data_IF_673876873633
#
_entry.id   IF_673876873633
#
_cell.length_a   1.000
_cell.length_b   1.000
_cell.length_c   1.000
_cell.angle_alpha   90.00
_cell.angle_beta   90.00
_cell.angle_gamma   90.00
#
_symmetry.space_group_name_H-M   'P 1'
#
loop_
_entity.id
_entity.type
_entity.pdbx_description
1 polymer ?
#
# COMPACT_ATOMS: atom_id res chain seq x y z
N UNK A 1 -5.72 -21.44 30.68
CA UNK A 1 -5.78 -21.28 29.48
C UNK A 1 -6.72 -20.48 28.60
N UNK A 2 -7.75 -20.90 28.46
CA UNK A 2 -9.39 -20.15 28.03
C UNK A 2 -9.11 -19.10 28.14
N UNK A 3 -9.58 -19.17 29.78
CA UNK A 3 -9.56 -17.82 30.46
C UNK A 3 -8.47 -16.77 30.67
N UNK A 4 -7.48 -17.25 30.77
CA UNK A 4 -6.37 -16.59 30.50
C UNK A 4 -6.21 -15.64 29.04
N UNK A 5 -6.50 -16.50 27.61
CA UNK A 5 -6.61 -16.22 26.81
C UNK A 5 -7.55 -15.24 26.53
N UNK A 6 -8.94 -15.35 26.83
CA UNK A 6 -9.61 -14.20 26.87
C UNK A 6 -9.60 -13.32 27.25
N UNK A 7 -8.73 -13.21 28.62
CA UNK A 7 -8.37 -11.87 29.35
C UNK A 7 -7.23 -11.33 28.49
N UNK A 8 -6.39 -11.75 27.62
CA UNK A 8 -5.35 -11.08 27.04
C UNK A 8 -6.12 -10.61 25.78
N UNK A 9 -6.95 -11.62 25.15
CA UNK A 9 -7.34 -10.40 24.00
C UNK A 9 -7.84 -9.50 24.64
N UNK A 10 -8.97 -9.77 25.61
CA UNK A 10 -9.69 -8.54 25.62
C UNK A 10 -8.96 -7.32 26.60
N UNK A 11 -7.12 -7.34 26.51
CA UNK A 11 -6.91 -6.27 26.72
C UNK A 11 -7.28 -5.05 25.44
N UNK A 12 -7.33 -3.75 25.73
CA UNK A 12 -7.83 -3.41 24.54
C UNK A 12 -6.49 -2.84 24.13
N UNK A 13 -5.51 -2.96 24.13
CA UNK A 13 -4.22 -2.81 23.39
C UNK A 13 -3.83 -3.70 22.49
N UNK A 14 -4.35 -4.74 22.23
CA UNK A 14 -3.96 -6.13 21.96
C UNK A 14 -4.98 -6.23 21.31
N UNK A 15 -6.24 -5.85 20.94
CA UNK A 15 -7.31 -5.81 19.86
C UNK A 15 -6.97 -4.60 18.93
N UNK A 16 -6.66 -3.59 19.24
CA UNK A 16 -6.55 -2.57 18.55
C UNK A 16 -5.59 -2.37 17.73
N UNK A 17 -3.79 -3.03 18.57
CA UNK A 17 -2.92 -3.45 17.78
C UNK A 17 -3.44 -4.57 16.33
N UNK A 18 -4.41 -5.32 16.78
CA UNK A 18 -4.63 -6.59 15.56
C UNK A 18 -5.81 -6.22 14.73
N UNK A 19 -6.60 -5.38 15.49
CA UNK A 19 -7.68 -4.48 14.41
C UNK A 19 -6.49 -3.69 13.14
N UNK A 20 -5.66 -2.75 13.58
CA UNK A 20 -4.75 -2.11 13.13
C UNK A 20 -4.03 -2.82 12.03
N UNK A 21 -3.20 -4.04 12.22
CA UNK A 21 -2.51 -4.91 11.34
C UNK A 21 -3.13 -5.48 10.17
N UNK A 22 -4.47 -6.21 10.67
CA UNK A 22 -5.23 -6.84 9.94
C UNK A 22 -5.69 -6.09 8.83
N UNK A 23 -6.77 -4.99 8.91
CA UNK A 23 -7.05 -3.51 8.28
C UNK A 23 -5.77 -2.81 7.36
N UNK A 24 -4.56 -2.75 7.63
CA UNK A 24 -3.18 -2.50 7.14
C UNK A 24 -2.87 -2.65 6.09
N UNK A 25 -2.90 -4.67 6.26
CA UNK A 25 -2.73 -5.45 5.78
C UNK A 25 -3.61 -5.60 4.42
N UNK A 26 -4.80 -5.81 4.75
CA UNK A 26 -5.84 -5.40 3.89
C UNK A 26 -6.19 -4.16 3.05
N UNK A 27 -5.78 -2.98 3.25
CA UNK A 27 -5.84 -1.42 2.70
C UNK A 27 -4.90 -2.14 1.65
N UNK A 28 -3.60 -2.19 2.12
CA UNK A 28 -2.46 -2.44 1.31
C UNK A 28 -2.85 -3.33 0.16
N UNK A 29 -3.49 -4.18 -0.42
CA UNK A 29 -3.93 -5.05 -1.30
C UNK A 29 -4.88 -4.53 -2.02
N UNK A 30 -6.12 -3.60 -1.40
CA UNK A 30 -6.86 -2.36 -2.28
C UNK A 30 -5.65 -1.64 -2.93
N UNK A 31 -5.37 -1.22 -2.68
CA UNK A 31 -4.50 -0.20 -2.79
C UNK A 31 -3.40 -0.33 -4.37
N UNK A 32 -2.62 -1.45 -4.10
CA UNK A 32 -2.01 -2.82 -4.46
C UNK A 32 -2.33 -3.46 -6.24
N UNK A 33 -3.85 -3.71 -5.80
CA UNK A 33 -4.66 -3.66 -6.95
C UNK A 33 -5.21 -2.71 -8.02
N UNK A 34 -5.58 -1.46 -7.20
CA UNK A 34 -5.88 0.11 -7.63
C UNK A 34 -4.53 0.14 -8.44
N UNK A 35 -2.98 -0.16 -8.32
CA UNK A 35 -1.90 0.08 -9.29
C UNK A 35 -1.71 -0.32 -9.96
N UNK A 36 -1.82 -1.76 -9.53
CA UNK A 36 -1.53 -3.08 -11.04
C UNK A 36 -1.93 -3.18 -11.67
N UNK A 37 -3.77 -3.04 -11.48
CA UNK A 37 -4.76 -3.53 -12.17
C UNK A 37 -5.02 -2.60 -12.94
N UNK A 38 -5.35 -1.21 -12.66
CA UNK A 38 -5.60 -0.44 -13.15
C UNK A 38 -4.43 1.08 -13.26
N UNK A 39 -3.91 1.30 -12.71
CA UNK A 39 -2.80 2.34 -12.96
C UNK A 39 -2.09 1.67 -14.22
N UNK A 40 -0.80 0.71 -13.64
CA UNK A 40 0.06 0.22 -14.35
C UNK A 40 -0.44 0.11 -16.01
N UNK A 41 -1.55 -0.37 -16.58
CA UNK A 41 -2.06 -0.72 -17.65
C UNK A 41 -1.96 0.57 -18.55
N UNK A 42 -2.74 1.70 -17.91
CA UNK A 42 -3.12 3.15 -18.28
C UNK A 42 -1.46 3.68 -18.45
N UNK A 43 -0.60 3.75 -17.99
CA UNK A 43 0.89 4.17 -17.53
C UNK A 43 1.63 2.90 -18.86
N UNK A 44 1.30 1.75 -18.76
CA UNK A 44 2.11 1.02 -19.88
C UNK A 44 1.54 1.50 -21.21
N UNK A 45 0.36 1.49 -21.58
CA UNK A 45 -0.13 2.22 -22.63
C UNK A 45 0.55 3.46 -23.16
N UNK A 46 0.67 4.61 -21.66
CA UNK A 46 0.91 5.83 -22.41
C UNK A 46 2.56 5.93 -22.70
N UNK A 47 3.27 4.70 -22.11
CA UNK A 47 4.70 4.50 -22.20
C UNK A 47 5.15 3.97 -23.35
N UNK A 48 4.30 3.40 -24.40
CA UNK A 48 4.39 2.55 -25.14
C UNK A 48 4.71 1.24 -25.00
N UNK A 49 3.65 0.65 -24.15
CA UNK A 49 3.87 -1.10 -23.68
C UNK A 49 5.06 -1.22 -23.31
N UNK A 50 6.11 -0.57 -22.76
CA UNK A 50 7.37 -0.69 -21.78
C UNK A 50 7.17 -1.65 -20.30
N UNK A 51 7.41 -2.47 -20.34
CA UNK A 51 7.39 -3.10 -18.70
C UNK A 51 8.73 -3.66 -18.52
N UNK A 52 9.22 -2.80 -17.37
CA UNK A 52 10.62 -2.78 -16.83
C UNK A 52 11.05 -4.60 -16.32
N UNK A 53 10.15 -5.37 -15.77
CA UNK A 53 9.99 -6.28 -15.70
C UNK A 53 11.02 -7.14 -16.46
N UNK A 54 11.42 -7.02 -18.01
CA UNK A 54 11.65 -7.83 -18.69
C UNK A 54 13.34 -7.81 -18.91
N UNK A 55 13.51 -6.81 -18.42
CA UNK A 55 15.30 -5.74 -18.30
C UNK A 55 16.10 -7.60 -17.12
N UNK A 56 16.64 -7.85 -17.63
CA UNK A 56 17.71 -8.90 -17.11
C UNK A 56 19.09 -9.04 -17.81
N UNK A 57 20.22 -9.20 -16.96
CA UNK A 57 21.65 -9.26 -17.26
C UNK A 57 21.82 -10.65 -17.10
N UNK A 58 22.38 -11.55 -17.88
CA UNK A 58 22.75 -12.82 -17.33
C UNK A 58 24.52 -12.76 -17.10
N UNK A 59 25.32 -12.92 -16.32
CA UNK A 59 26.47 -12.97 -15.95
C UNK A 59 26.92 -14.47 -16.22
N UNK A 60 27.36 -15.66 -16.81
CA UNK A 60 27.07 -16.61 -16.79
C UNK A 60 26.27 -17.51 -16.54
N UNK A 61 26.11 -18.23 -15.27
CA UNK A 61 24.83 -19.67 -15.48
C UNK A 61 23.87 -18.31 -14.61
N UNK A 62 24.01 -17.25 -13.59
CA UNK A 62 23.42 -16.37 -12.67
C UNK A 62 22.98 -15.39 -13.63
N UNK A 63 21.29 -15.41 -13.65
CA UNK A 63 21.12 -14.23 -13.97
C UNK A 63 19.90 -13.30 -13.52
N UNK A 64 20.46 -12.06 -13.43
CA UNK A 64 19.75 -11.04 -12.43
C UNK A 64 18.70 -10.31 -13.26
N UNK A 65 17.78 -10.22 -12.53
CA UNK A 65 16.74 -9.46 -12.86
C UNK A 65 16.14 -8.60 -12.59
N UNK A 66 16.95 -7.14 -13.14
CA UNK A 66 17.27 -5.72 -11.94
C UNK A 66 15.89 -5.03 -12.64
N UNK A 67 15.51 -5.62 -13.86
CA UNK A 67 14.01 -5.16 -14.12
C UNK A 67 12.62 -5.45 -13.34
N UNK A 68 13.21 -6.33 -12.53
CA UNK A 68 11.86 -6.06 -11.32
C UNK A 68 12.00 -5.59 -10.27
N UNK A 69 13.41 -5.07 -9.87
CA UNK A 69 13.35 -4.47 -8.66
C UNK A 69 13.38 -2.99 -9.18
N UNK A 70 13.49 -2.28 -10.37
CA UNK A 70 13.52 -0.87 -10.73
C UNK A 70 11.45 -0.67 -11.06
N UNK A 71 11.16 -1.74 -11.79
CA UNK A 71 9.72 -2.26 -11.29
C UNK A 71 8.52 -1.70 -9.95
N UNK A 72 9.16 -2.54 -9.11
CA UNK A 72 8.58 -2.29 -7.73
C UNK A 72 8.74 -1.35 -7.24
N UNK A 73 10.28 -0.47 -7.57
CA UNK A 73 10.86 1.02 -7.22
C UNK A 73 9.55 1.57 -8.08
N UNK A 74 9.06 1.85 -9.25
CA UNK A 74 8.13 2.48 -9.70
C UNK A 74 6.82 2.25 -9.28
N UNK A 75 6.75 1.13 -9.22
CA UNK A 75 5.36 1.13 -8.54
C UNK A 75 5.19 1.68 -7.03
N UNK A 76 6.11 1.64 -5.79
CA UNK A 76 6.09 2.35 -4.88
C UNK A 76 5.75 3.52 -5.22
N UNK A 77 6.52 4.50 -5.97
CA UNK A 77 6.34 5.70 -6.62
C UNK A 77 4.81 6.02 -6.77
N UNK A 78 4.49 5.28 -7.84
CA UNK A 78 2.96 5.53 -7.94
C UNK A 78 1.93 5.45 -6.93
N UNK A 79 2.32 4.10 -6.05
CA UNK A 79 1.31 3.91 -4.49
C UNK A 79 1.61 5.19 -3.94
N UNK A 80 2.49 5.77 -3.63
CA UNK A 80 2.84 6.81 -2.66
C UNK A 80 2.58 8.20 -2.93
N UNK A 81 2.23 7.93 -4.64
CA UNK A 81 1.58 9.76 -5.04
C UNK A 81 0.07 9.06 -5.23
N UNK A 82 -0.57 7.81 -5.50
CA UNK A 82 -1.82 7.58 -5.28
C UNK A 82 -2.49 7.89 -3.64
N UNK A 83 -2.25 7.44 -3.16
CA UNK A 83 -2.10 7.30 -1.28
C UNK A 83 -1.88 9.13 -1.34
N UNK A 84 -0.90 9.99 -1.76
CA UNK A 84 -1.08 11.21 -1.75
C UNK A 84 -2.08 11.94 -2.29
N UNK A 85 -2.76 12.02 -3.33
CA UNK A 85 -3.55 12.50 -3.90
C UNK A 85 -5.39 11.87 -3.01
N UNK A 86 -4.97 10.68 -2.72
CA UNK A 86 -6.54 9.84 -1.72
C UNK A 86 -6.61 10.94 -0.31
N UNK A 87 -5.62 11.22 -0.09
CA UNK A 87 -5.44 11.93 1.11
C UNK A 87 -5.95 13.37 0.73
N UNK A 88 -5.40 13.57 0.07
CA UNK A 88 -5.88 15.03 -0.33
C UNK A 88 -7.49 15.30 -0.96
N UNK A 89 -7.89 14.86 -1.42
CA UNK A 89 -8.92 14.66 -1.39
C UNK A 89 -9.91 14.53 -0.42
N UNK A 90 -9.21 13.67 0.38
CA UNK A 90 -10.55 13.84 1.78
C UNK A 90 -9.85 14.95 2.77
N UNK A 91 -9.06 15.50 2.39
CA UNK A 91 -8.91 16.77 3.06
C UNK A 91 -9.50 18.04 2.66
N UNK A 92 -9.74 17.75 0.98
CA UNK A 92 -10.50 18.71 0.47
C UNK A 92 -12.11 18.86 0.80
N UNK A 93 -12.20 17.50 0.73
CA UNK A 93 -14.09 17.35 0.44
C UNK A 93 -14.14 17.40 2.55
N UNK A 94 -13.41 17.70 3.36
CA UNK A 94 -14.10 18.11 4.76
C UNK A 94 -14.14 17.12 5.58
N UNK A 95 -13.25 15.73 5.15
CA UNK A 95 -13.79 14.63 5.91
C UNK A 95 -12.53 14.76 6.70
N UNK A 96 -11.93 15.43 7.04
CA UNK A 96 -10.68 16.14 8.31
C UNK A 96 -10.74 17.80 8.26
N UNK A 97 -11.99 17.66 8.76
CA UNK A 97 -12.48 18.74 9.62
C UNK A 97 -13.50 18.73 10.73
N UNK A 98 -13.06 18.47 11.95
CA UNK A 98 -13.83 18.28 13.67
C UNK A 98 -13.34 17.86 14.26
N UNK A 99 -12.46 17.88 15.03
CA UNK A 99 -12.40 17.80 16.45
C UNK A 99 -11.04 18.71 16.90
N UNK A 100 -11.15 19.83 16.85
CA UNK A 100 -10.74 20.73 17.71
C UNK A 100 -11.95 21.70 18.24
N UNK A 101 -12.54 20.92 19.16
CA UNK A 101 -14.12 21.58 20.10
C UNK A 101 -13.92 20.87 21.03
N UNK A 102 -12.61 20.55 21.75
CA UNK A 102 -12.98 19.77 23.31
C UNK A 102 -11.66 19.73 23.96
N UNK A 103 -11.38 20.82 25.00
CA UNK A 103 -11.77 21.40 25.69
C UNK A 103 -11.35 23.12 26.07
N UNK A 104 -12.04 24.10 26.32
CA UNK A 104 -11.83 25.10 27.15
C UNK A 104 -12.75 24.71 28.42
#
# INVERSE_FOLDING_TARGET
>A
MLNEFKKFIAQGNVLDLAVAVIIGGAFGKIIGSLVDDIIMPIVGVAIGGKNFSGMSVTIGEATIKYGNFIQMVVQFLIIAWVIFLIVKVANKAGFTEKKTDEKA
#
